data_IF_340048644739
#
_entry.id   IF_340048644739
#
_cell.length_a   1.000
_cell.length_b   1.000
_cell.length_c   1.000
_cell.angle_alpha   90.00
_cell.angle_beta   90.00
_cell.angle_gamma   90.00
#
_symmetry.space_group_name_H-M   'P 1'
#
loop_
_entity.id
_entity.type
_entity.pdbx_description
1 polymer ?
#
# COMPACT_ATOMS: atom_id res chain seq x y z
N UNK A 1 10.67 -23.02 15.75
CA UNK A 1 9.59 -22.56 15.74
C UNK A 1 9.69 -20.96 16.95
N UNK A 2 9.25 -19.93 15.54
CA UNK A 2 9.43 -18.45 16.34
C UNK A 2 8.69 -18.45 17.45
N UNK A 3 9.02 -17.46 18.19
CA UNK A 3 7.93 -16.74 19.45
C UNK A 3 6.81 -16.53 18.98
N UNK A 4 5.84 -16.80 19.73
CA UNK A 4 4.60 -15.81 19.78
C UNK A 4 4.40 -15.69 20.80
N UNK A 5 3.62 -13.73 20.98
CA UNK A 5 3.85 -13.55 21.97
C UNK A 5 2.01 -12.86 21.94
N UNK A 6 1.78 -13.46 23.37
CA UNK A 6 0.31 -12.96 23.72
C UNK A 6 -0.16 -11.37 24.09
N UNK A 7 -0.34 -10.17 23.51
CA UNK A 7 -0.19 -8.71 23.67
C UNK A 7 -2.02 -8.57 24.52
N UNK A 8 -2.44 -10.07 25.01
CA UNK A 8 -3.73 -9.18 25.72
C UNK A 8 -3.65 -8.73 27.24
N UNK A 9 -2.35 -9.15 27.55
CA UNK A 9 -1.68 -8.18 28.82
C UNK A 9 -0.85 -8.09 28.97
N UNK A 10 -0.28 -7.34 29.99
CA UNK A 10 0.87 -5.57 30.02
C UNK A 10 2.34 -6.62 29.78
N UNK A 11 2.74 -7.81 30.41
CA UNK A 11 3.90 -8.39 30.41
C UNK A 11 4.01 -8.97 28.36
N UNK A 12 3.12 -9.96 28.54
CA UNK A 12 3.16 -10.03 26.73
C UNK A 12 2.96 -8.88 25.99
N UNK A 13 2.36 -8.06 26.12
CA UNK A 13 2.49 -6.33 25.66
C UNK A 13 4.29 -6.16 25.09
N UNK A 14 4.88 -5.75 26.66
CA UNK A 14 5.97 -5.25 26.99
C UNK A 14 7.58 -6.44 26.27
N UNK A 15 7.44 -7.39 26.55
CA UNK A 15 8.50 -8.81 25.60
C UNK A 15 8.19 -8.70 24.38
N UNK A 16 6.54 -8.61 24.13
CA UNK A 16 6.63 -8.77 22.53
C UNK A 16 6.74 -8.08 21.63
N UNK A 17 6.61 -6.15 22.45
CA UNK A 17 6.69 -5.56 21.60
C UNK A 17 8.35 -5.31 21.13
N UNK A 18 9.28 -5.71 22.63
CA UNK A 18 10.78 -5.45 22.80
C UNK A 18 10.93 -6.43 21.55
N UNK A 19 10.78 -7.77 21.92
CA UNK A 19 11.26 -8.41 20.99
C UNK A 19 10.87 -7.91 19.38
N UNK A 20 9.66 -7.69 18.97
CA UNK A 20 9.49 -6.80 17.85
C UNK A 20 10.58 -6.14 16.74
N UNK A 21 10.61 -5.53 18.07
CA UNK A 21 11.22 -4.09 17.75
C UNK A 21 12.89 -4.70 17.45
N UNK A 22 13.80 -5.61 18.44
CA UNK A 22 15.00 -6.12 18.51
C UNK A 22 15.00 -6.74 16.67
N UNK A 23 13.89 -7.60 16.27
CA UNK A 23 14.05 -8.68 15.23
C UNK A 23 13.99 -7.54 14.09
N UNK A 24 12.58 -6.99 13.89
CA UNK A 24 12.43 -5.72 13.05
C UNK A 24 14.39 -4.87 12.83
N UNK A 25 15.16 -4.55 13.62
CA UNK A 25 16.25 -3.49 13.48
C UNK A 25 17.13 -4.51 13.34
N UNK A 26 17.35 -6.38 13.08
CA UNK A 26 18.09 -6.67 12.86
C UNK A 26 17.98 -7.32 11.09
N UNK A 27 16.43 -6.42 10.62
CA UNK A 27 16.48 -7.21 9.55
C UNK A 27 15.60 -8.40 9.19
N UNK A 28 14.91 -8.56 10.47
CA UNK A 28 14.19 -9.61 9.65
C UNK A 28 12.70 -9.44 10.13
N UNK A 29 11.74 -10.41 9.47
CA UNK A 29 10.21 -10.46 9.72
C UNK A 29 9.66 -10.44 10.62
N UNK A 30 8.54 -9.69 11.23
CA UNK A 30 7.69 -9.94 12.19
C UNK A 30 5.97 -9.59 11.86
N UNK A 31 5.45 -10.63 12.26
CA UNK A 31 3.95 -10.41 11.89
C UNK A 31 3.28 -9.67 13.46
N UNK A 32 2.53 -8.37 12.75
CA UNK A 32 2.17 -7.38 13.73
C UNK A 32 0.52 -7.16 13.51
N UNK A 33 -0.44 -7.01 14.27
CA UNK A 33 -1.65 -6.39 14.01
C UNK A 33 -1.72 -5.34 13.26
N UNK A 34 -2.95 -4.94 12.89
CA UNK A 34 -3.47 -3.99 12.20
C UNK A 34 -4.66 -3.61 12.32
N UNK A 35 -5.12 -2.83 12.19
CA UNK A 35 -6.67 -2.16 12.43
C UNK A 35 -7.64 -2.59 11.31
N UNK A 36 -6.58 -3.40 9.91
CA UNK A 36 -7.64 -3.99 8.69
C UNK A 36 -7.13 -5.46 9.20
N UNK A 37 -6.18 -6.38 8.77
CA UNK A 37 -5.57 -7.50 9.39
C UNK A 37 -4.26 -7.54 9.65
N UNK A 38 -3.55 -9.32 9.90
CA UNK A 38 -2.23 -8.77 10.53
C UNK A 38 -1.50 -8.84 9.21
N UNK A 39 -0.31 -7.33 9.47
CA UNK A 39 0.55 -7.63 8.91
C UNK A 39 2.23 -8.30 8.61
N UNK A 40 2.70 -8.59 7.77
CA UNK A 40 4.17 -9.05 8.05
C UNK A 40 5.15 -7.94 7.16
N UNK A 41 6.13 -7.30 8.56
CA UNK A 41 6.75 -6.65 7.83
C UNK A 41 8.71 -6.91 8.39
N UNK A 42 8.86 -5.79 8.34
CA UNK A 42 10.48 -5.66 8.70
C UNK A 42 11.06 -3.95 8.59
N UNK A 43 12.54 -3.61 8.92
CA UNK A 43 12.66 -2.65 8.51
C UNK A 43 12.56 -2.16 7.50
N UNK A 44 11.89 -0.59 7.13
CA UNK A 44 12.07 -0.48 5.57
C UNK A 44 13.62 0.52 5.24
N UNK A 45 14.47 0.13 5.58
CA UNK A 45 16.02 0.47 5.61
C UNK A 45 16.85 -0.57 5.50
N UNK A 46 16.45 -1.59 5.70
CA UNK A 46 16.66 -2.85 5.77
C UNK A 46 16.66 -3.78 4.49
N UNK A 47 17.08 -3.59 3.53
CA UNK A 47 17.62 -4.36 1.74
C UNK A 47 17.21 -5.31 2.11
N UNK A 48 18.20 -6.33 2.95
CA UNK A 48 17.60 -7.94 3.02
C UNK A 48 16.62 -8.12 3.80
N UNK A 49 15.91 -7.15 4.62
CA UNK A 49 14.62 -7.21 5.51
C UNK A 49 13.68 -7.14 4.39
N UNK A 50 13.77 -6.19 3.26
CA UNK A 50 12.19 -6.14 2.43
C UNK A 50 12.89 -7.31 1.50
N UNK A 51 14.07 -7.70 0.67
CA UNK A 51 14.10 -8.87 0.33
C UNK A 51 13.65 -9.61 0.99
N UNK A 52 13.55 -10.08 1.91
CA UNK A 52 12.94 -11.73 2.98
C UNK A 52 11.46 -11.24 3.18
N UNK A 53 11.30 -9.98 3.45
CA UNK A 53 9.69 -10.12 3.52
C UNK A 53 9.04 -10.13 1.81
N UNK A 54 9.89 -9.62 1.15
CA UNK A 54 9.17 -10.31 -0.67
C UNK A 54 9.25 -11.72 -0.67
N UNK A 55 10.12 -12.00 -0.26
CA UNK A 55 10.08 -13.97 -0.81
C UNK A 55 9.24 -14.75 0.18
N UNK A 56 9.26 -13.92 1.49
CA UNK A 56 7.84 -14.37 2.23
C UNK A 56 6.63 -14.41 1.48
N UNK A 57 6.38 -13.10 0.89
CA UNK A 57 5.14 -12.79 0.18
C UNK A 57 4.99 -13.79 -1.07
N UNK A 58 6.10 -14.14 -1.49
CA UNK A 58 6.22 -15.31 -3.22
C UNK A 58 6.04 -13.83 -4.46
N UNK A 59 6.67 -12.55 -3.90
CA UNK A 59 6.49 -11.51 -4.39
C UNK A 59 7.79 -11.33 -5.29
N UNK A 60 7.33 -10.51 -6.20
CA UNK A 60 8.94 -9.94 -6.80
C UNK A 60 8.93 -8.64 -6.39
N UNK A 61 9.96 -7.78 -7.34
CA UNK A 61 10.51 -6.57 -6.41
C UNK A 61 9.92 -5.50 -7.19
N UNK A 62 8.63 -5.94 -8.64
CA UNK A 62 8.00 -5.01 -8.75
C UNK A 62 6.72 -5.01 -7.84
N UNK A 63 6.65 -5.53 -6.75
CA UNK A 63 5.60 -5.49 -6.11
C UNK A 63 5.39 -4.92 -4.66
N UNK A 64 6.42 -3.61 -4.79
CA UNK A 64 7.35 -2.67 -3.62
C UNK A 64 6.02 -2.44 -2.62
N UNK A 65 6.15 -3.05 -0.91
CA UNK A 65 5.39 -3.10 0.44
C UNK A 65 5.16 -1.52 0.76
N UNK A 66 4.25 -1.37 0.92
CA UNK A 66 3.67 -0.08 1.60
C UNK A 66 4.60 0.32 3.16
N UNK A 67 5.10 1.49 3.35
CA UNK A 67 5.62 1.75 4.34
C UNK A 67 4.54 2.21 5.75
N UNK A 68 4.56 1.64 6.61
CA UNK A 68 3.67 1.98 7.95
C UNK A 68 4.64 3.12 8.19
N UNK A 69 4.43 4.38 9.17
CA UNK A 69 4.96 5.08 10.22
C UNK A 69 4.13 5.47 11.38
N UNK A 70 4.74 5.66 12.37
CA UNK A 70 4.79 5.95 13.77
C UNK A 70 3.91 7.35 13.78
N UNK A 71 4.18 8.33 13.20
CA UNK A 71 4.20 10.00 13.42
C UNK A 71 4.46 10.39 11.53
N UNK A 72 3.28 11.38 11.76
CA UNK A 72 3.11 12.06 10.86
C UNK A 72 4.40 13.06 10.48
N UNK A 73 5.38 13.63 11.12
CA UNK A 73 6.19 14.04 10.85
C UNK A 73 7.35 13.36 10.07
N UNK A 74 7.08 11.52 10.20
CA UNK A 74 7.87 10.98 9.06
C UNK A 74 7.70 11.31 7.77
N UNK A 75 6.94 11.71 7.34
CA UNK A 75 6.19 12.36 5.70
C UNK A 75 6.78 12.78 5.57
N UNK A 76 7.59 14.34 5.86
CA UNK A 76 8.37 14.95 5.43
C UNK A 76 10.13 14.91 5.92
N UNK A 77 10.07 13.85 6.24
CA UNK A 77 11.71 13.14 6.01
C UNK A 77 11.51 12.18 5.00
N UNK A 78 10.51 11.63 4.60
CA UNK A 78 10.67 10.14 3.63
C UNK A 78 9.68 10.54 1.84
N UNK A 79 9.21 11.66 1.86
CA UNK A 79 8.58 11.88 1.00
C UNK A 79 8.95 13.43 0.52
N UNK A 80 8.87 14.05 -0.56
CA UNK A 80 9.10 15.43 -1.08
C UNK A 80 7.32 15.69 -2.03
N UNK A 81 8.01 16.74 -1.95
CA UNK A 81 6.41 17.64 -3.45
C UNK A 81 5.05 17.14 -2.61
N UNK A 82 4.76 16.91 -1.21
CA UNK A 82 3.54 16.35 -0.72
C UNK A 82 2.29 17.89 -0.89
N UNK A 83 1.43 17.31 -1.54
CA UNK A 83 0.50 18.01 -2.00
C UNK A 83 -0.07 18.83 -0.39
N UNK A 84 -0.69 20.01 -1.01
CA UNK A 84 -1.83 20.27 0.47
C UNK A 84 -3.02 19.79 0.02
N UNK A 85 -3.52 19.23 -0.56
CA UNK A 85 -4.58 17.90 -0.26
C UNK A 85 -4.45 17.34 0.70
N UNK A 86 -3.25 16.53 0.24
CA UNK A 86 -2.46 15.12 0.94
C UNK A 86 -2.28 15.63 2.51
N UNK A 87 -1.99 16.47 2.50
CA UNK A 87 -2.15 16.73 4.34
C UNK A 87 -2.99 17.11 4.60
N UNK A 88 -4.41 17.53 3.84
CA UNK A 88 -5.54 17.15 4.37
C UNK A 88 -6.03 15.95 4.80
N UNK A 89 -6.10 14.94 3.50
CA UNK A 89 -6.43 14.01 3.85
C UNK A 89 -5.41 13.08 5.02
N UNK A 90 -4.45 13.11 5.13
CA UNK A 90 -3.61 12.84 6.42
C UNK A 90 -4.26 13.23 7.40
N UNK A 91 -4.69 14.51 7.85
CA UNK A 91 -5.66 15.15 8.90
C UNK A 91 -6.62 14.49 9.09
N UNK A 92 -7.64 14.02 8.25
CA UNK A 92 -8.89 13.18 7.91
C UNK A 92 -8.81 11.88 8.25
N UNK A 93 -7.61 11.11 7.56
CA UNK A 93 -7.85 9.85 8.01
C UNK A 93 -6.67 9.25 8.19
N UNK A 94 -5.70 9.99 8.61
CA UNK A 94 -4.77 9.18 9.63
C UNK A 94 -4.75 9.68 11.21
N UNK A 95 -4.44 8.14 12.06
CA UNK A 95 -4.14 6.52 11.72
C UNK A 95 -5.68 6.20 11.15
N UNK A 96 -4.81 5.78 10.19
CA UNK A 96 -6.72 4.27 9.88
C UNK A 96 -6.40 3.90 8.51
N UNK A 97 -7.14 3.34 7.85
CA UNK A 97 -7.53 2.68 6.51
C UNK A 97 -7.44 3.38 5.06
N UNK A 98 -6.27 4.76 4.93
CA UNK A 98 -5.70 4.95 4.00
C UNK A 98 -4.32 4.86 3.77
N UNK A 99 -4.12 4.41 2.57
CA UNK A 99 -2.76 4.87 2.16
C UNK A 99 -2.36 5.93 0.96
N UNK A 100 -1.29 6.23 1.42
CA UNK A 100 -0.88 7.50 -0.09
C UNK A 100 0.33 7.54 -0.37
N UNK A 101 0.38 7.21 -1.92
CA UNK A 101 1.67 7.42 -2.61
C UNK A 101 2.42 8.97 -2.85
N UNK A 102 3.54 8.91 -2.39
CA UNK A 102 4.28 10.15 -2.57
C UNK A 102 5.13 9.93 -3.81
N UNK A 103 6.05 11.04 -4.31
CA UNK A 103 7.53 11.03 -4.80
C UNK A 103 8.46 10.56 -3.75
N UNK A 104 9.36 9.56 -3.19
CA UNK A 104 10.23 8.93 -2.55
C UNK A 104 10.99 10.67 -2.41
N UNK A 105 11.59 10.73 -1.04
CA UNK A 105 13.13 11.78 -0.97
C UNK A 105 13.71 10.68 -1.28
N UNK A 106 14.90 11.75 -2.53
CA UNK A 106 15.87 10.83 -3.43
C UNK A 106 17.39 10.63 -2.47
N UNK A 107 17.41 11.05 -1.03
CA UNK A 107 18.78 11.15 -0.42
C UNK A 107 18.54 10.04 0.73
N UNK A 108 17.27 8.93 0.54
CA UNK A 108 16.89 8.09 1.16
C UNK A 108 17.42 6.71 0.04
N UNK A 109 18.81 6.14 1.33
CA UNK A 109 19.27 4.83 0.96
C UNK A 109 18.24 3.86 1.60
N UNK A 110 17.29 3.68 1.03
CA UNK A 110 16.43 2.14 1.14
C UNK A 110 16.48 1.45 0.00
N UNK A 111 15.89 0.23 -0.04
CA UNK A 111 15.66 -0.40 -1.07
C UNK A 111 14.16 -1.24 -1.04
N UNK A 112 13.26 -0.49 -1.11
CA UNK A 112 12.34 -1.09 -1.10
C UNK A 112 11.66 -1.66 -2.53
N UNK A 113 12.79 -2.20 -3.68
CA UNK A 113 12.09 -2.76 -4.57
C UNK A 113 11.65 -1.74 -5.93
N UNK A 114 11.19 -2.06 -6.88
CA UNK A 114 11.07 -1.49 -8.12
C UNK A 114 9.99 -0.52 -7.49
N UNK A 115 10.14 0.66 -6.92
CA UNK A 115 9.63 1.74 -6.42
C UNK A 115 9.38 3.12 -7.37
N UNK A 116 10.32 2.26 -8.70
CA UNK A 116 9.99 4.12 -9.76
C UNK A 116 10.19 5.39 -8.81
N UNK A 117 10.57 5.76 -7.93
CA UNK A 117 10.58 6.94 -7.22
C UNK A 117 9.73 7.58 -5.91
N UNK A 118 8.84 6.48 -5.75
CA UNK A 118 7.86 6.61 -5.39
C UNK A 118 7.61 5.80 -3.89
N UNK A 119 7.22 6.39 -3.26
CA UNK A 119 6.86 5.83 -1.61
C UNK A 119 5.34 5.54 -1.57
N UNK A 120 5.16 4.19 -0.96
CA UNK A 120 3.33 4.26 -0.52
C UNK A 120 3.43 4.73 1.27
N UNK A 121 2.96 5.75 1.77
CA UNK A 121 3.10 5.84 3.57
C UNK A 121 1.57 5.88 3.88
N UNK A 122 1.51 4.87 5.12
CA UNK A 122 0.30 5.39 5.66
C UNK A 122 0.62 4.92 7.53
N UNK A 123 -0.34 5.40 8.46
CA UNK A 123 -0.32 5.44 10.08
C UNK A 123 -1.25 4.18 10.24
N UNK A 124 -1.28 3.20 10.82
CA UNK A 124 -2.58 1.84 11.21
C UNK A 124 -2.87 2.79 11.87
N UNK A 125 -4.46 2.78 12.72
CA UNK A 125 -5.08 2.70 13.70
C UNK A 125 -5.08 1.63 14.91
N UNK A 126 -3.96 1.29 14.80
CA UNK A 126 -3.33 -0.21 16.00
C UNK A 126 -2.48 0.47 17.00
N UNK A 127 -2.67 0.67 18.49
CA UNK A 127 -2.11 0.99 19.55
C UNK A 127 -0.34 -0.05 19.42
N UNK A 128 -0.31 -1.07 19.18
CA UNK A 128 0.06 -2.00 19.52
C UNK A 128 1.25 -2.11 18.15
N UNK A 129 0.52 -1.83 17.03
CA UNK A 129 1.83 -1.94 16.28
C UNK A 129 2.11 -0.48 16.16
N UNK A 130 1.79 1.03 16.24
CA UNK A 130 2.03 2.26 16.63
C UNK A 130 3.29 2.46 17.68
N UNK A 131 3.04 1.23 18.85
CA UNK A 131 4.70 1.55 19.58
C UNK A 131 5.49 0.60 19.14
N UNK A 132 5.67 -0.68 18.59
CA UNK A 132 6.60 -0.91 17.70
C UNK A 132 7.03 0.22 16.84
N UNK A 133 6.28 0.56 15.73
CA UNK A 133 6.66 1.77 14.80
C UNK A 133 7.16 2.78 15.40
N UNK A 134 6.78 3.65 16.32
CA UNK A 134 7.51 4.60 17.16
C UNK A 134 9.02 3.92 17.81
N UNK A 135 9.69 3.17 18.25
CA UNK A 135 10.88 2.12 18.14
C UNK A 135 11.41 1.69 17.40
N UNK A 136 10.74 1.42 16.19
CA UNK A 136 11.91 0.81 14.86
C UNK A 136 11.88 1.77 14.13
N UNK A 137 10.83 2.85 13.83
CA UNK A 137 10.68 3.80 12.83
C UNK A 137 10.05 3.47 11.60
N UNK A 138 10.22 3.72 10.07
CA UNK A 138 9.26 3.15 9.13
C UNK A 138 9.86 2.09 9.03
N UNK A 139 8.97 1.19 8.75
CA UNK A 139 8.77 -0.94 8.28
C UNK A 139 8.18 -0.51 7.17
N UNK A 140 8.51 -1.54 6.17
CA UNK A 140 7.88 -2.11 5.09
C UNK A 140 6.99 -3.18 5.79
N UNK A 141 5.93 -2.73 5.17
CA UNK A 141 4.94 -3.74 6.00
C UNK A 141 3.86 -4.25 4.57
N UNK A 142 3.31 -5.40 4.76
CA UNK A 142 2.40 -6.02 3.38
C UNK A 142 1.40 -7.01 4.40
N UNK A 143 0.32 -7.37 3.74
CA UNK A 143 -0.92 -8.11 4.84
C UNK A 143 -0.04 -9.37 5.00
N UNK A 144 -0.30 -9.96 5.66
CA UNK A 144 0.19 -11.65 6.44
C UNK A 144 -0.74 -12.50 5.82
N UNK A 145 -0.93 -12.68 4.03
CA UNK A 145 -1.02 -13.67 3.61
C UNK A 145 -0.38 -14.06 2.21
N UNK A 146 0.51 -15.28 1.85
CA UNK A 146 0.68 -15.27 0.44
C UNK A 146 0.11 -14.48 -0.32
N UNK A 147 1.00 -14.00 -1.46
CA UNK A 147 0.38 -13.46 -2.78
C UNK A 147 -0.67 -14.28 -3.63
N UNK A 148 -2.07 -13.55 -3.39
CA UNK A 148 -3.14 -14.64 -4.18
C UNK A 148 -3.90 -15.22 -3.37
N UNK A 149 -3.76 -15.85 -2.01
CA UNK A 149 -3.69 -16.08 -0.69
C UNK A 149 -5.03 -15.49 -0.10
N UNK A 150 -6.35 -15.50 0.85
CA UNK A 150 -7.17 -14.83 1.43
C UNK A 150 -6.30 -14.24 2.60
N UNK A 151 -6.75 -13.19 2.64
CA UNK A 151 -5.95 -12.95 3.97
C UNK A 151 -6.03 -13.45 5.37
N UNK A 152 -4.99 -13.45 6.46
CA UNK A 152 -5.28 -13.87 7.88
C UNK A 152 -5.63 -13.08 8.87
N UNK A 153 -6.70 -13.69 9.67
CA UNK A 153 -7.24 -12.92 10.80
C UNK A 153 -6.72 -12.90 11.85
N UNK A 154 -6.02 -14.27 11.90
CA UNK A 154 -5.62 -14.80 13.22
C UNK A 154 -3.98 -15.01 13.27
N UNK A 155 -3.55 -14.96 14.54
CA UNK A 155 -1.90 -15.47 14.29
C UNK A 155 -1.77 -16.73 13.79
N UNK A 156 -2.76 -17.28 14.41
CA UNK A 156 -2.43 -19.46 13.58
C UNK A 156 -2.35 -19.32 12.51
N UNK A 157 -2.98 -18.37 11.76
CA UNK A 157 -2.99 -18.35 10.19
C UNK A 157 -2.35 -18.10 9.80
N UNK A 158 -1.48 -16.68 10.69
CA UNK A 158 -0.51 -16.09 9.86
C UNK A 158 0.79 -17.11 10.17
N UNK A 159 0.90 -18.08 11.20
CA UNK A 159 1.96 -19.26 11.36
C UNK A 159 2.26 -20.10 10.96
N UNK A 160 0.75 -20.70 10.34
CA UNK A 160 0.47 -21.71 8.98
C UNK A 160 1.17 -20.48 7.86
N UNK A 161 1.07 -19.65 7.19
CA UNK A 161 1.63 -19.40 5.62
C UNK A 161 3.37 -19.08 5.98
N UNK A 162 3.84 -18.45 6.98
CA UNK A 162 4.96 -17.82 7.07
C UNK A 162 6.04 -18.84 8.05
N UNK A 163 5.37 -19.58 9.02
CA UNK A 163 5.94 -20.81 9.84
C UNK A 163 7.76 -19.82 10.59
N UNK A 164 8.75 -20.42 9.53
CA UNK A 164 10.00 -19.92 10.08
C UNK A 164 10.91 -18.90 9.63
N UNK A 165 9.69 -18.18 8.25
CA UNK A 165 10.36 -16.80 7.96
C UNK A 165 10.30 -15.61 8.56
N UNK A 166 9.75 -15.94 9.64
CA UNK A 166 9.01 -14.64 10.56
C UNK A 166 9.83 -15.08 11.76
N UNK A 167 10.87 -14.34 12.28
CA UNK A 167 11.37 -14.22 13.67
C UNK A 167 10.21 -14.43 14.61
N UNK A 168 9.48 -12.83 15.32
CA UNK A 168 8.22 -12.65 15.89
C UNK A 168 6.99 -12.45 15.22
N UNK A 169 6.12 -13.35 16.47
CA UNK A 169 4.66 -12.96 16.20
C UNK A 169 3.97 -12.52 16.84
N UNK A 170 2.83 -11.00 16.54
CA UNK A 170 2.39 -10.44 17.69
C UNK A 170 1.14 -11.14 17.94
N UNK A 171 0.53 -11.64 19.05
CA UNK A 171 -0.91 -12.18 18.76
C UNK A 171 -1.60 -11.11 19.58
N UNK A 172 -2.42 -10.56 18.91
CA UNK A 172 -3.69 -9.50 19.60
C UNK A 172 -4.81 -10.11 19.47
N UNK A 173 -4.79 -10.94 19.23
CA UNK A 173 -6.29 -11.97 19.08
C UNK A 173 -7.14 -11.54 17.67
N UNK A 174 -8.10 -11.89 17.33
CA UNK A 174 -9.46 -11.85 15.93
C UNK A 174 -8.77 -10.32 15.15
N UNK A 175 -8.68 -10.14 14.01
CA UNK A 175 -8.98 -9.06 13.39
C UNK A 175 -9.77 -9.13 12.47
N UNK A 176 -11.05 -8.25 12.60
CA UNK A 176 -12.34 -8.11 12.04
C UNK A 176 -12.07 -7.35 11.04
N UNK A 177 -10.99 -6.47 10.45
CA UNK A 177 -10.62 -5.72 9.05
C UNK A 177 -11.04 -6.60 8.18
N UNK A 178 -12.01 -6.95 7.28
CA UNK A 178 -12.23 -7.76 6.20
C UNK A 178 -11.97 -6.82 4.86
N UNK A 179 -11.63 -5.46 5.14
CA UNK A 179 -11.41 -4.30 4.05
C UNK A 179 -10.19 -3.80 4.05
N UNK A 180 -9.14 -3.93 2.88
CA UNK A 180 -7.70 -3.73 3.16
C UNK A 180 -7.88 -1.71 2.97
N UNK A 181 -7.00 -1.15 2.93
CA UNK A 181 -6.76 0.37 3.16
C UNK A 181 -6.79 1.08 1.56
N UNK A 182 -7.77 1.74 1.49
CA UNK A 182 -7.78 2.92 0.44
C UNK A 182 -6.34 2.93 0.17
N UNK A 183 -6.21 3.38 -1.52
CA UNK A 183 -4.57 3.73 -1.64
C UNK A 183 -5.26 4.59 -2.78
N UNK A 184 -4.47 5.80 -2.49
CA UNK A 184 -4.09 6.63 -3.14
C UNK A 184 -3.07 7.47 -3.88
N UNK A 185 -2.64 7.32 -4.76
CA UNK A 185 -1.53 8.44 -6.12
C UNK A 185 -2.13 9.45 -5.63
N UNK A 186 -1.16 10.29 -4.80
CA UNK A 186 -0.97 11.68 -4.82
C UNK A 186 0.89 12.29 -4.99
N UNK A 187 1.46 11.69 -6.09
CA UNK A 187 2.57 12.58 -6.77
C UNK A 187 1.66 13.65 -7.72
N UNK A 188 0.75 13.61 -8.40
CA UNK A 188 0.14 14.92 -9.40
C UNK A 188 -0.74 15.87 -8.51
N UNK A 189 -0.93 16.82 -9.28
CA UNK A 189 -1.77 17.81 -9.11
C UNK A 189 -3.39 17.27 -8.41
N UNK A 190 -4.04 16.24 -9.60
CA UNK A 190 -5.08 15.39 -9.41
C UNK A 190 -4.56 13.96 -8.83
N UNK A 191 -5.12 13.67 -7.81
CA UNK A 191 -4.87 12.36 -7.08
C UNK A 191 -5.82 10.97 -7.64
N UNK A 192 -5.25 9.94 -7.93
CA UNK A 192 -5.50 8.78 -8.57
C UNK A 192 -5.53 7.56 -7.67
N UNK A 193 -7.38 7.42 -7.75
CA UNK A 193 -7.46 6.22 -7.02
C UNK A 193 -6.56 4.55 -7.39
N UNK A 194 -5.50 4.16 -7.00
CA UNK A 194 -5.10 2.98 -6.97
C UNK A 194 -5.44 1.55 -6.57
N UNK A 195 -6.49 1.74 -5.60
CA UNK A 195 -7.01 0.83 -4.64
C UNK A 195 -8.26 1.39 -3.96
N UNK A 196 -9.51 0.06 -4.15
CA UNK A 196 -10.43 0.86 -3.50
C UNK A 196 -10.58 0.04 -2.03
N UNK A 197 -10.90 0.67 -1.17
CA UNK A 197 -10.94 0.33 0.06
C UNK A 197 -11.19 0.55 1.71
N UNK A 198 -11.16 0.50 2.36
CA UNK A 198 -11.48 1.25 4.01
C UNK A 198 -12.15 2.75 3.50
N UNK A 199 -11.92 3.23 2.55
CA UNK A 199 -12.12 4.65 2.66
C UNK A 199 -12.56 5.19 1.01
N UNK A 200 -13.99 5.41 1.41
CA UNK A 200 -14.86 5.58 -0.04
C UNK A 200 -14.66 6.63 -0.90
N UNK A 201 -14.74 6.66 -2.10
CA UNK A 201 -14.51 7.46 -3.19
C UNK A 201 -15.55 9.46 -2.64
N UNK A 202 -16.47 9.14 -2.38
CA UNK A 202 -17.25 10.07 -1.67
C UNK A 202 -16.39 10.83 -0.50
N UNK A 203 -15.95 10.22 0.49
CA UNK A 203 -15.21 10.61 1.78
C UNK A 203 -14.17 11.30 1.60
N UNK A 204 -13.34 10.84 0.22
CA UNK A 204 -12.25 11.51 -0.35
C UNK A 204 -12.45 12.46 -0.58
N UNK A 205 -13.12 12.76 -1.78
CA UNK A 205 -14.16 14.28 -2.16
C UNK A 205 -14.28 14.81 -1.44
N UNK A 206 -15.45 14.38 -0.17
CA UNK A 206 -15.60 15.75 0.58
C UNK A 206 -14.32 16.57 1.18
N UNK A 207 -12.90 15.50 1.73
CA UNK A 207 -11.90 16.57 2.00
C UNK A 207 -10.99 16.49 1.01
N UNK A 208 -11.08 16.38 -0.15
CA UNK A 208 -10.43 17.23 -1.48
C UNK A 208 -10.99 18.37 -2.05
N UNK A 209 -12.07 18.37 -1.49
CA UNK A 209 -13.11 19.72 -2.57
C UNK A 209 -13.23 20.12 -3.54
N UNK A 210 -12.30 21.21 -4.09
CA UNK A 210 -11.92 21.47 -5.59
C UNK A 210 -11.33 20.47 -6.39
N UNK A 211 -10.17 19.54 -5.50
CA UNK A 211 -9.61 19.03 -6.49
C UNK A 211 -9.50 17.63 -7.27
N UNK A 212 -9.38 17.51 -8.35
CA UNK A 212 -10.26 16.62 -9.25
C UNK A 212 -9.58 15.26 -8.52
N UNK A 213 -10.43 14.02 -8.56
CA UNK A 213 -10.49 12.65 -7.54
C UNK A 213 -10.28 12.17 -9.01
N UNK A 214 -9.47 11.33 -9.61
CA UNK A 214 -9.49 10.60 -10.54
C UNK A 214 -9.89 9.00 -10.20
N UNK A 215 -10.86 8.40 -10.57
CA UNK A 215 -11.41 7.10 -9.59
C UNK A 215 -11.84 6.75 -11.36
N UNK A 216 -10.58 5.64 -11.81
CA UNK A 216 -10.19 4.64 -12.85
C UNK A 216 -11.21 3.31 -12.14
N UNK A 217 -12.01 3.14 -11.51
CA UNK A 217 -13.09 1.89 -10.72
C UNK A 217 -14.52 2.66 -11.17
N UNK A 218 -14.80 4.04 -11.14
CA UNK A 218 -16.14 4.50 -11.66
C UNK A 218 -16.41 4.08 -12.44
N UNK A 219 -17.81 3.39 -12.82
CA UNK A 219 -18.82 3.21 -13.55
C UNK A 219 -19.11 4.47 -14.36
N UNK A 220 -18.66 4.20 -15.57
CA UNK A 220 -19.43 5.22 -16.87
C UNK A 220 -20.78 5.25 -16.76
N UNK A 221 -21.08 6.81 -16.66
CA UNK A 221 -22.94 6.37 -16.73
C UNK A 221 -23.00 6.58 -18.23
N UNK A 222 -24.04 5.50 -18.64
CA UNK A 222 -23.96 5.30 -20.24
C UNK A 222 -24.11 6.47 -20.45
N UNK A 223 -23.55 6.40 -22.14
CA UNK A 223 -23.39 7.52 -22.85
C UNK A 223 -25.03 8.16 -23.48
N UNK A 224 -25.53 8.80 -22.78
CA UNK A 224 -27.11 9.24 -23.29
C UNK A 224 -26.64 9.71 -24.82
N UNK A 225 -27.34 8.92 -25.36
CA UNK A 225 -27.93 9.59 -26.85
C UNK A 225 -27.04 10.17 -27.69
N UNK A 226 -27.27 9.15 -28.60
CA UNK A 226 -26.81 9.87 -30.49
C UNK A 226 -27.95 8.98 -30.85
N UNK A 227 -28.30 9.43 -31.30
CA UNK A 227 -30.27 9.63 -31.56
C UNK A 227 -30.22 8.41 -32.87
N UNK A 228 -30.26 6.91 -32.46
CA UNK A 228 -30.86 5.99 -33.62
C UNK A 228 -32.03 5.42 -33.23
N UNK A 229 -32.99 4.93 -34.23
CA UNK A 229 -33.93 4.73 -33.52
C UNK A 229 -34.32 3.27 -33.72
N UNK A 230 -35.11 2.33 -32.37
CA UNK A 230 -35.36 1.14 -31.80
C UNK A 230 -35.27 0.05 -33.18
N UNK A 231 -34.43 -1.11 -32.44
CA UNK A 231 -35.18 -2.64 -32.46
C UNK A 231 -34.81 -3.26 -31.55
N UNK A 232 -36.39 -3.56 -31.00
CA UNK A 232 -36.22 -4.62 -29.46
C UNK A 232 -35.42 -5.51 -29.06
N UNK A 233 -34.89 -5.75 -27.94
CA UNK A 233 -34.98 -6.92 -27.16
C UNK A 233 -34.47 -6.91 -25.42
N UNK A 234 -35.71 -7.46 -25.38
CA UNK A 234 -35.56 -7.94 -23.34
C UNK A 234 -34.18 -7.81 -22.49
N UNK A 235 -34.30 -7.04 -21.62
CA UNK A 235 -33.89 -7.48 -20.23
C UNK A 235 -32.59 -8.25 -19.84
N UNK A 236 -31.78 -7.89 -18.88
CA UNK A 236 -30.77 -8.41 -18.21
C UNK A 236 -30.54 -8.04 -16.73
N UNK A 237 -30.90 -9.05 -15.37
CA UNK A 237 -30.96 -8.44 -14.09
C UNK A 237 -29.71 -8.30 -13.56
N UNK A 238 -29.92 -7.65 -12.30
CA UNK A 238 -28.14 -6.56 -11.72
C UNK A 238 -27.00 -7.75 -12.08
N UNK A 239 -25.57 -7.22 -12.52
CA UNK A 239 -24.40 -8.25 -12.44
C UNK A 239 -24.22 -8.24 -10.92
N UNK A 240 -24.16 -9.49 -10.10
CA UNK A 240 -23.11 -9.56 -8.69
C UNK A 240 -21.33 -9.19 -9.59
N UNK A 241 -20.61 -9.23 -8.35
CA UNK A 241 -19.22 -9.37 -8.84
C UNK A 241 -18.37 -9.64 -9.20
N UNK A 242 -17.67 -9.88 -10.22
CA UNK A 242 -16.31 -10.74 -10.91
C UNK A 242 -15.83 -11.75 -10.40
N UNK A 243 -16.28 -13.03 -10.83
CA UNK A 243 -15.54 -14.61 -10.77
C UNK A 243 -14.84 -14.44 -11.69
N UNK A 244 -13.55 -15.22 -11.44
CA UNK A 244 -12.58 -15.50 -12.30
C UNK A 244 -13.36 -16.58 -12.75
N UNK A 245 -13.45 -16.60 -14.50
CA UNK A 245 -14.03 -17.73 -14.70
C UNK A 245 -13.39 -19.82 -15.32
N UNK A 246 -12.26 -19.22 -14.74
CA UNK A 246 -11.16 -20.69 -14.74
C UNK A 246 -11.43 -21.09 -13.16
N UNK A 247 -11.78 -20.33 -12.36
CA UNK A 247 -11.37 -20.81 -10.74
C UNK A 247 -12.61 -20.66 -10.07
N UNK A 248 -13.71 -19.77 -9.81
CA UNK A 248 -14.68 -19.53 -9.18
C UNK A 248 -14.24 -18.76 -8.08
N UNK A 249 -13.23 -18.66 -7.27
CA UNK A 249 -12.70 -17.71 -6.65
C UNK A 249 -12.38 -16.17 -6.69
N UNK A 250 -12.81 -15.63 -5.51
CA UNK A 250 -12.66 -14.15 -5.46
C UNK A 250 -11.32 -13.72 -5.63
N UNK A 251 -10.72 -12.38 -6.35
CA UNK A 251 -9.83 -12.03 -6.31
C UNK A 251 -9.33 -11.44 -4.90
N UNK A 252 -8.39 -11.28 -4.71
CA UNK A 252 -7.78 -10.98 -3.19
C UNK A 252 -7.72 -9.89 -3.75
N UNK A 253 -8.69 -8.37 -2.70
CA UNK A 253 -8.35 -7.37 -2.43
C UNK A 253 -7.55 -6.74 -2.15
N UNK A 254 -6.42 -7.98 -1.18
CA UNK A 254 -4.87 -7.02 -1.45
C UNK A 254 -4.01 -7.14 -2.16
N UNK A 255 -3.63 -7.40 -3.57
CA UNK A 255 -3.40 -7.03 -4.69
C UNK A 255 -1.92 -6.18 -4.78
N UNK A 256 -1.16 -6.49 -5.49
CA UNK A 256 -0.18 -6.07 -5.52
C UNK A 256 -0.06 -4.43 -5.97
N UNK A 257 0.45 -3.43 -5.52
CA UNK A 257 0.43 -2.04 -5.81
C UNK A 257 1.41 -2.01 -6.92
N UNK A 258 0.96 -1.74 -8.28
CA UNK A 258 1.78 -1.43 -9.30
C UNK A 258 2.36 -0.16 -9.44
N UNK A 259 3.26 0.53 -8.88
CA UNK A 259 4.11 1.35 -9.07
C UNK A 259 4.52 1.95 -10.27
N UNK A 260 4.92 1.24 -11.05
CA UNK A 260 5.44 1.04 -12.14
C UNK A 260 5.07 1.58 -13.18
N UNK A 261 3.61 2.10 -13.54
CA UNK A 261 3.01 2.59 -14.64
C UNK A 261 3.31 4.86 -14.47
N UNK A 262 3.77 5.41 -14.24
CA UNK A 262 4.24 6.65 -13.53
C UNK A 262 5.40 7.39 -14.74
N UNK A 263 5.57 7.01 -15.93
CA UNK A 263 6.07 7.57 -16.73
C UNK A 263 5.72 9.53 -16.70
N UNK A 264 6.73 10.44 -16.34
CA UNK A 264 6.14 11.65 -16.55
C UNK A 264 6.12 12.20 -18.37
N UNK A 265 5.45 12.89 -18.78
CA UNK A 265 5.16 13.34 -20.14
C UNK A 265 6.23 14.21 -20.58
N UNK A 266 6.35 14.70 -20.02
CA UNK A 266 7.73 15.66 -19.85
C UNK A 266 9.46 15.14 -20.08
N UNK A 267 9.72 14.76 -21.18
CA UNK A 267 10.92 14.54 -21.58
C UNK A 267 11.21 14.95 -23.22
N UNK A 268 10.19 15.57 -23.95
CA UNK A 268 10.46 16.39 -25.02
C UNK A 268 11.91 17.00 -25.15
N UNK A 269 12.82 16.04 -25.49
CA UNK A 269 13.87 16.21 -26.04
C UNK A 269 14.17 16.63 -27.63
N UNK A 270 13.31 17.88 -27.67
CA UNK A 270 13.88 18.65 -28.89
C UNK A 270 15.47 18.93 -28.99
N UNK A 271 16.11 18.07 -29.60
CA UNK A 271 17.63 18.59 -30.13
C UNK A 271 17.57 20.14 -31.46
N UNK A 272 18.03 20.75 -31.32
CA UNK A 272 18.07 21.96 -32.14
C UNK A 272 18.92 21.13 -32.99
N UNK A 273 18.74 20.37 -34.45
CA UNK A 273 19.62 20.19 -35.87
C UNK A 273 20.69 21.74 -35.80
N UNK A 274 21.76 21.99 -36.20
CA UNK A 274 22.49 23.01 -36.08
C UNK A 274 23.16 23.08 -37.53
N UNK A 275 23.27 24.19 -37.88
CA UNK A 275 23.65 23.86 -40.31
C UNK A 275 24.69 23.61 -40.20
N UNK A 276 24.59 22.97 -40.73
CA UNK A 276 25.87 21.95 -42.13
C UNK A 276 26.23 23.35 -42.04
N UNK A 277 27.89 23.74 -41.96
CA UNK A 277 28.70 24.50 -42.70
C UNK A 277 29.43 23.42 -43.30
N UNK A 278 29.45 23.69 -44.41
CA UNK A 278 30.26 22.87 -45.60
C UNK A 278 31.54 23.49 -45.79
N UNK A 279 32.97 23.01 -45.09
CA UNK A 279 33.70 23.69 -45.81
C UNK A 279 34.96 22.75 -46.15
N UNK A 280 35.33 22.84 -47.62
CA UNK A 280 36.86 23.15 -48.15
C UNK A 280 36.61 21.85 -49.72
N UNK A 281 37.78 22.70 -50.31
CA UNK A 281 39.14 23.65 -50.27
C UNK A 281 39.02 24.43 -51.06
#
# INVERSE_FOLDING_TARGET
MSPVFDLSDEQGRTDGIAAAVEAARMGRCVVLPTDTVYGIGTDAFSAAGVDALLAAKGRGRDMPPPVLIGDVAAVDGLATAVPSYARRLIDAFWPGGLTLVFRSQPSLAWDLGDTNGTVALRIPDDELTLAVLREVGPMAVSSANRSGEPTVTTITEAGFAFGPAVDVYLDAGVRNGDTPSTILDCTKADPVVLRAGAITVEQLREVLGPVELVDPFAEQPPDDAVDHPADDAEGAAPIAPEIDPATGERVPLDGPIDLAKHEDPSEDTSEPEQPDHEVNP
#
